data_IF_486379160648
#
_entry.id   IF_486379160648
#
_cell.length_a   1.000
_cell.length_b   1.000
_cell.length_c   1.000
_cell.angle_alpha   90.00
_cell.angle_beta   90.00
_cell.angle_gamma   90.00
#
_symmetry.space_group_name_H-M   'P 1'
#
loop_
_entity.id
_entity.type
_entity.pdbx_description
1 polymer ?
#
# COMPACT_ATOMS: atom_id res chain seq x y z
N UNK A 1 -13.89 4.30 3.30
CA UNK A 1 -14.38 6.04 2.92
C UNK A 1 -14.88 6.40 4.09
N UNK A 2 -16.08 5.71 5.46
CA UNK A 2 -16.27 6.55 6.41
C UNK A 2 -15.25 6.93 7.50
N UNK A 3 -14.05 6.51 7.46
CA UNK A 3 -13.14 6.72 8.10
C UNK A 3 -12.18 7.95 7.41
N UNK A 4 -12.78 8.31 6.31
CA UNK A 4 -12.05 9.20 5.72
C UNK A 4 -10.98 8.68 4.44
N UNK A 5 -10.52 7.78 4.41
CA UNK A 5 -9.82 7.03 3.39
C UNK A 5 -9.86 7.50 1.95
N UNK A 6 -9.06 8.06 1.21
CA UNK A 6 -9.13 9.06 -0.11
C UNK A 6 -8.80 7.80 -1.13
N UNK A 7 -8.53 6.91 -0.75
CA UNK A 7 -8.66 5.35 -2.04
C UNK A 7 -8.61 4.10 -1.26
N UNK A 8 -8.79 3.21 -2.07
CA UNK A 8 -8.27 1.67 -1.79
C UNK A 8 -7.60 0.66 -2.52
N UNK A 9 -7.09 0.25 -1.80
CA UNK A 9 -5.69 -0.65 -2.31
C UNK A 9 -6.22 -2.36 -1.70
N UNK A 10 -6.48 -3.04 -2.88
CA UNK A 10 -6.78 -4.55 -2.91
C UNK A 10 -6.68 -5.46 -3.89
N UNK A 11 -6.39 -7.09 -3.55
CA UNK A 11 -6.09 -7.28 -2.40
C UNK A 11 -4.66 -6.90 -2.45
N UNK A 12 -3.61 -6.88 -1.40
CA UNK A 12 -1.89 -6.52 -1.20
C UNK A 12 -1.74 -7.21 0.08
N UNK A 13 0.03 -6.76 0.07
CA UNK A 13 0.33 -7.57 1.33
C UNK A 13 -0.63 -7.45 2.60
N UNK A 14 -1.07 -6.11 3.21
CA UNK A 14 -1.98 -6.32 4.32
C UNK A 14 -3.25 -6.98 4.37
N UNK A 15 -3.74 -7.23 2.83
CA UNK A 15 -5.08 -8.25 2.77
C UNK A 15 -4.33 -10.12 2.32
N UNK A 16 -3.35 -9.89 3.40
CA UNK A 16 -2.71 -11.56 2.67
C UNK A 16 -3.01 -12.50 1.74
N UNK A 17 -2.63 -11.03 0.82
CA UNK A 17 -3.25 -11.96 -0.59
C UNK A 17 -2.50 -13.26 -1.35
N UNK A 18 -1.06 -13.71 -0.65
CA UNK A 18 -0.39 -14.52 -0.79
C UNK A 18 -1.16 -15.78 -0.55
N UNK A 19 -2.07 -15.79 0.62
CA UNK A 19 -2.99 -17.09 1.07
C UNK A 19 -4.46 -17.13 -0.10
N UNK A 20 -4.44 -16.36 -0.18
CA UNK A 20 -5.68 -16.20 -1.04
C UNK A 20 -6.22 -17.28 -2.56
N UNK A 21 -7.23 -17.48 -2.41
CA UNK A 21 -7.22 -17.98 -4.44
C UNK A 21 -7.59 -17.01 -5.24
N UNK A 22 -7.13 -17.38 -6.18
CA UNK A 22 -7.37 -16.65 -7.61
C UNK A 22 -8.96 -15.68 -7.41
N UNK A 23 -9.83 -16.41 -7.41
CA UNK A 23 -11.36 -16.48 -7.26
C UNK A 23 -11.92 -16.01 -6.17
N UNK A 24 -11.38 -16.20 -4.67
CA UNK A 24 -11.01 -15.16 -3.61
C UNK A 24 -10.63 -13.44 -3.89
N UNK A 25 -9.50 -13.50 -4.64
CA UNK A 25 -8.74 -12.37 -5.11
C UNK A 25 -9.54 -11.38 -5.91
N UNK A 26 -10.12 -11.97 -6.60
CA UNK A 26 -11.20 -11.76 -8.08
C UNK A 26 -12.48 -11.01 -7.42
N UNK A 27 -12.82 -11.57 -6.54
CA UNK A 27 -14.19 -11.26 -5.22
C UNK A 27 -13.77 -9.73 -5.27
N UNK A 28 -12.91 -10.73 -4.26
CA UNK A 28 -12.03 -8.86 -3.43
C UNK A 28 -12.37 -7.45 -4.06
N UNK A 29 -11.73 -8.10 -5.21
CA UNK A 29 -11.50 -6.59 -6.25
C UNK A 29 -12.75 -6.34 -6.89
N UNK A 30 -13.85 -7.25 -7.34
CA UNK A 30 -15.05 -6.75 -7.78
C UNK A 30 -15.48 -6.26 -6.65
N UNK A 31 -15.95 -6.99 -5.49
CA UNK A 31 -16.70 -6.53 -4.09
C UNK A 31 -16.11 -4.99 -3.88
N UNK A 32 -14.92 -4.85 -4.06
CA UNK A 32 -14.49 -3.29 -3.61
C UNK A 32 -14.81 -2.19 -4.79
N UNK A 33 -14.80 -2.41 -5.97
CA UNK A 33 -15.21 -1.76 -6.47
C UNK A 33 -16.66 -1.68 -7.08
N UNK A 34 -17.47 -2.31 -6.70
CA UNK A 34 -18.73 -2.32 -6.49
C UNK A 34 -19.34 -1.32 -5.52
N UNK A 35 -18.77 -2.03 -4.35
CA UNK A 35 -18.76 -1.20 -3.07
C UNK A 35 -18.33 0.39 -2.92
N UNK A 36 -17.43 0.52 -3.68
CA UNK A 36 -16.62 2.08 -3.93
C UNK A 36 -17.58 3.02 -4.65
N UNK A 37 -18.00 2.61 -5.95
CA UNK A 37 -19.20 3.04 -6.77
C UNK A 37 -18.97 4.01 -6.91
N UNK A 38 -17.20 4.34 -7.24
CA UNK A 38 -16.80 5.95 -7.82
C UNK A 38 -16.36 6.89 -7.08
N UNK A 39 -16.88 6.83 -5.57
CA UNK A 39 -16.77 7.75 -4.45
C UNK A 39 -15.30 7.59 -3.87
N UNK A 40 -14.46 6.94 -4.35
CA UNK A 40 -12.91 7.13 -3.92
C UNK A 40 -12.16 5.87 -5.05
N UNK A 41 -10.92 6.10 -5.58
CA UNK A 41 -10.29 5.12 -6.24
C UNK A 41 -10.17 3.97 -5.91
N UNK A 42 -10.29 2.83 -6.70
CA UNK A 42 -10.04 1.32 -6.33
C UNK A 42 -8.28 0.99 -7.04
N UNK A 43 -7.69 0.51 -6.75
CA UNK A 43 -5.99 0.24 -6.97
C UNK A 43 -6.23 -1.72 -6.15
N UNK A 44 -6.13 -1.79 -8.15
CA UNK A 44 -5.97 -3.77 -7.61
C UNK A 44 -4.88 -4.11 -7.36
N UNK A 45 -4.44 -4.88 -6.63
CA UNK A 45 -3.31 -5.78 -6.06
C UNK A 45 -3.55 -7.04 -7.13
N UNK A 46 -2.24 -6.79 -8.33
CA UNK A 46 -2.54 -8.05 -9.28
C UNK A 46 -0.89 -8.53 -9.54
N UNK A 47 -0.11 -8.54 -8.50
CA UNK A 47 0.94 -9.24 -8.36
C UNK A 47 0.89 -10.60 -7.63
N UNK A 48 1.52 -11.70 -8.45
CA UNK A 48 1.75 -13.19 -8.55
C UNK A 48 3.18 -13.72 -8.89
N UNK A 49 3.15 -14.81 -8.58
CA UNK A 49 4.59 -15.70 -8.77
C UNK A 49 4.86 -15.76 -10.47
N UNK A 50 3.99 -15.37 -11.13
CA UNK A 50 4.14 -15.67 -12.62
C UNK A 50 3.62 -14.12 -14.00
N UNK A 51 4.08 -13.75 -14.48
CA UNK A 51 3.88 -12.51 -15.35
C UNK A 51 2.53 -12.64 -15.97
N UNK A 52 2.50 -14.55 -16.32
CA UNK A 52 1.22 -14.63 -17.31
C UNK A 52 -0.34 -14.26 -16.64
N UNK A 53 -0.44 -14.88 -14.84
CA UNK A 53 -1.20 -14.69 -14.24
C UNK A 53 -1.35 -13.12 -13.54
N UNK A 54 -0.59 -12.62 -13.51
CA UNK A 54 -0.84 -11.20 -13.19
C UNK A 54 -0.99 -10.40 -14.41
N UNK A 55 -0.85 -10.59 -15.43
CA UNK A 55 -1.69 -9.89 -16.92
C UNK A 55 -3.18 -10.80 -17.23
N UNK A 56 -3.74 -11.79 -16.79
CA UNK A 56 -4.95 -12.32 -16.40
C UNK A 56 -5.80 -11.04 -15.08
N UNK A 57 -5.11 -10.85 -13.98
CA UNK A 57 -5.35 -10.13 -12.98
C UNK A 57 -5.80 -8.81 -13.64
N UNK A 58 -4.47 -8.00 -14.43
CA UNK A 58 -4.94 -7.08 -14.52
C UNK A 58 -5.71 -6.67 -15.69
N UNK A 59 -6.05 -7.09 -16.73
CA UNK A 59 -7.03 -7.07 -17.71
C UNK A 59 -8.24 -7.55 -17.08
N UNK A 60 -8.42 -8.24 -15.73
CA UNK A 60 -9.27 -8.50 -14.94
C UNK A 60 -9.91 -7.22 -14.50
N UNK A 61 -9.28 -6.98 -13.91
CA UNK A 61 -9.04 -5.55 -13.21
C UNK A 61 -9.63 -4.11 -13.88
N UNK A 62 -9.12 -3.97 -14.85
CA UNK A 62 -9.53 -2.84 -16.08
C UNK A 62 -10.79 -3.32 -16.86
N UNK A 63 -11.56 -4.45 -16.68
CA UNK A 63 -12.86 -4.88 -17.27
C UNK A 63 -13.87 -4.44 -15.99
N UNK A 64 -13.49 -4.99 -15.21
CA UNK A 64 -14.48 -4.77 -13.67
C UNK A 64 -14.71 -2.97 -13.76
N UNK A 65 -13.53 -2.33 -13.84
CA UNK A 65 -13.53 -0.75 -13.28
C UNK A 65 -12.59 -0.23 -12.32
N UNK A 66 -11.48 -1.03 -12.35
CA UNK A 66 -10.24 -0.41 -11.14
C UNK A 66 -9.99 0.91 -11.77
N UNK A 67 -9.42 1.75 -11.05
CA UNK A 67 -9.29 2.99 -11.42
C UNK A 67 -7.45 2.71 -11.25
N UNK A 68 -7.21 1.68 -11.20
CA UNK A 68 -5.34 1.25 -11.06
C UNK A 68 -5.01 0.11 -10.76
N UNK A 69 -3.71 -0.24 -11.06
CA UNK A 69 -2.92 -1.80 -10.85
C UNK A 69 -1.96 -1.05 -9.62
N UNK A 70 -2.01 -2.22 -8.59
CA UNK A 70 -0.77 -1.92 -8.22
C UNK A 70 0.43 -3.46 -8.08
N UNK A 71 1.64 -3.27 -8.44
CA UNK A 71 2.26 -5.09 -8.22
C UNK A 71 3.59 -5.24 -7.90
N UNK A 72 4.58 -5.59 -7.40
CA UNK A 72 5.81 -5.97 -6.82
C UNK A 72 5.77 -6.88 -8.24
N UNK A 73 7.20 -7.21 -9.43
CA UNK A 73 7.56 -8.04 -9.96
C UNK A 73 7.35 -9.59 -9.47
N UNK A 74 7.22 -10.71 -10.24
CA UNK A 74 7.46 -11.84 -9.92
C UNK A 74 8.10 -12.14 -8.76
N UNK A 75 8.07 -12.96 -7.34
CA UNK A 75 8.86 -13.12 -6.80
C UNK A 75 9.35 -14.58 -6.81
N UNK A 76 8.71 -15.55 -7.16
CA UNK A 76 9.20 -17.22 -6.87
C UNK A 76 10.95 -17.25 -7.76
N UNK A 77 11.38 -16.47 -8.40
CA UNK A 77 12.58 -16.27 -8.90
C UNK A 77 12.96 -14.84 -9.40
N UNK A 78 14.33 -15.04 -9.46
CA UNK A 78 14.68 -13.56 -9.28
C UNK A 78 14.76 -13.06 -10.60
N UNK A 79 14.27 -12.31 -11.21
CA UNK A 79 13.93 -11.26 -12.37
C UNK A 79 14.96 -10.61 -12.64
N UNK A 80 15.34 -10.50 -14.04
CA UNK A 80 16.38 -9.57 -14.43
C UNK A 80 15.95 -8.15 -14.45
N UNK A 81 16.74 -6.94 -14.39
CA UNK A 81 16.10 -5.53 -15.00
C UNK A 81 15.19 -5.17 -16.30
N UNK A 82 15.59 -6.32 -17.47
CA UNK A 82 14.97 -6.65 -18.29
C UNK A 82 13.28 -7.07 -18.39
N UNK A 83 13.51 -8.07 -18.08
CA UNK A 83 12.47 -8.86 -17.07
C UNK A 83 11.44 -7.98 -16.20
N UNK A 84 11.62 -7.46 -15.58
CA UNK A 84 11.03 -6.42 -14.51
C UNK A 84 10.10 -5.53 -15.47
N UNK A 85 11.01 -4.64 -16.39
CA UNK A 85 10.45 -3.75 -17.62
C UNK A 85 9.62 -4.38 -18.23
N UNK A 86 9.55 -5.45 -19.05
CA UNK A 86 8.82 -6.29 -19.84
C UNK A 86 7.71 -6.76 -19.02
N UNK A 87 7.27 -7.28 -17.63
CA UNK A 87 6.23 -7.53 -16.77
C UNK A 87 5.37 -6.63 -16.06
N UNK A 88 6.48 -5.23 -16.29
CA UNK A 88 5.14 -4.08 -16.01
C UNK A 88 4.52 -3.57 -17.77
N UNK A 89 5.36 -3.72 -18.49
CA UNK A 89 4.33 -3.16 -19.93
C UNK A 89 3.24 -4.11 -20.33
N UNK A 90 3.21 -5.36 -19.83
CA UNK A 90 2.55 -5.97 -19.99
C UNK A 90 1.53 -6.80 -19.20
N UNK A 91 1.36 -5.68 -18.06
CA UNK A 91 0.28 -5.82 -16.77
C UNK A 91 -0.07 -4.43 -17.19
N UNK A 92 0.37 -3.74 -17.83
CA UNK A 92 -0.54 -1.95 -17.76
C UNK A 92 -1.01 -1.87 -18.97
N UNK A 93 -0.30 -3.08 -20.22
CA UNK A 93 -1.30 -3.08 -21.95
C UNK A 93 -2.62 -3.91 -21.26
N UNK A 94 -2.85 -4.74 -20.61
CA UNK A 94 -3.80 -5.73 -20.13
C UNK A 94 -4.44 -5.19 -19.69
N UNK A 95 -4.00 -4.18 -18.60
CA UNK A 95 -5.17 -3.54 -17.75
C UNK A 95 -5.64 -2.12 -18.56
N UNK A 96 -4.66 -1.37 -19.50
CA UNK A 96 -5.14 -0.41 -19.83
C UNK A 96 -5.63 0.92 -18.75
N UNK A 97 -5.01 0.56 -18.13
CA UNK A 97 -5.25 1.86 -16.46
C UNK A 97 -4.07 2.20 -15.49
N UNK A 98 -3.69 2.96 -15.02
CA UNK A 98 -2.26 3.35 -14.31
C UNK A 98 -1.81 2.36 -13.85
N UNK A 99 -0.75 1.88 -13.23
CA UNK A 99 0.32 0.90 -12.83
C UNK A 99 0.93 1.33 -11.87
N UNK A 100 1.00 1.37 -10.35
CA UNK A 100 1.70 1.71 -9.29
C UNK A 100 3.10 0.66 -9.06
N UNK A 101 4.12 0.80 -9.77
CA UNK A 101 5.10 0.24 -9.27
C UNK A 101 5.73 -0.02 -7.87
N UNK A 102 5.51 -1.12 -7.17
CA UNK A 102 5.67 -1.46 -5.81
C UNK A 102 7.04 -1.68 -5.59
N UNK A 103 7.80 -1.31 -4.71
CA UNK A 103 9.42 -1.18 -4.68
C UNK A 103 9.08 -1.82 -3.29
N UNK A 104 9.77 -3.51 -2.83
CA UNK A 104 9.02 -4.02 -1.54
C UNK A 104 10.55 -4.61 -1.09
N UNK A 105 10.23 -5.14 -0.30
CA UNK A 105 11.32 -6.32 0.64
C UNK A 105 11.23 -7.37 0.38
N UNK A 106 12.62 -8.13 0.40
CA UNK A 106 12.36 -9.76 0.45
C UNK A 106 11.55 -10.03 1.41
N UNK A 107 11.29 -11.30 1.62
CA UNK A 107 10.98 -12.30 0.69
C UNK A 107 10.12 -11.77 -0.77
N UNK A 108 8.68 -11.44 -0.37
CA UNK A 108 7.92 -11.28 -1.29
C UNK A 108 7.78 -9.90 -2.09
N UNK A 109 8.91 -9.18 -2.01
CA UNK A 109 9.25 -7.82 -2.69
C UNK A 109 10.68 -8.33 -3.72
N UNK A 110 11.04 -7.39 -4.71
CA UNK A 110 12.30 -7.71 -5.22
C UNK A 110 12.59 -6.10 -5.44
N UNK A 111 14.02 -5.56 -4.50
CA UNK A 111 14.31 -4.15 -4.59
C UNK A 111 14.90 -4.00 -5.42
N UNK A 112 13.91 -2.94 -6.57
CA UNK A 112 14.58 -2.06 -7.47
C UNK A 112 15.20 -0.59 -7.05
N UNK A 113 16.61 -0.50 -8.42
CA UNK A 113 16.86 1.08 -7.91
C UNK A 113 16.12 2.21 -8.00
N UNK A 114 16.65 3.35 -8.23
CA UNK A 114 15.85 4.36 -8.18
C UNK A 114 15.54 4.32 -10.05
N UNK A 115 16.99 4.10 -10.68
CA UNK A 115 16.91 4.27 -11.93
C UNK A 115 16.31 3.34 -12.94
N UNK A 116 16.24 2.24 -11.71
CA UNK A 116 14.92 0.78 -12.76
C UNK A 116 13.59 1.40 -12.69
N UNK A 117 13.01 1.91 -11.71
CA UNK A 117 11.93 2.33 -11.18
C UNK A 117 11.55 3.36 -12.42
N UNK A 118 12.38 4.26 -12.64
CA UNK A 118 12.80 5.59 -13.63
C UNK A 118 12.40 4.84 -14.89
N UNK A 119 13.12 3.63 -15.41
CA UNK A 119 13.16 3.42 -16.45
C UNK A 119 11.38 2.79 -16.95
N UNK A 120 11.13 2.08 -15.92
CA UNK A 120 9.74 1.29 -15.96
C UNK A 120 8.81 2.04 -16.21
N UNK A 121 9.05 3.76 -15.65
CA UNK A 121 7.99 4.66 -16.49
C UNK A 121 8.42 5.40 -17.22
N UNK A 122 9.62 5.18 -17.86
CA UNK A 122 10.02 5.77 -19.38
C UNK A 122 9.07 4.81 -20.33
N UNK A 123 9.40 3.34 -20.09
CA UNK A 123 9.16 2.23 -21.36
C UNK A 123 7.85 1.61 -21.07
N UNK A 124 6.77 1.75 -19.79
CA UNK A 124 6.18 1.16 -19.91
C UNK A 124 4.90 2.25 -19.56
N UNK A 125 3.89 2.24 -20.86
CA UNK A 125 3.19 3.23 -21.02
C UNK A 125 2.12 3.54 -19.80
N UNK A 126 1.41 2.60 -19.25
CA UNK A 126 0.64 2.94 -18.15
C UNK A 126 1.56 2.92 -16.27
N UNK A 127 2.95 2.67 -16.25
CA UNK A 127 3.58 2.80 -15.22
C UNK A 127 3.63 4.24 -14.56
N UNK A 128 3.04 5.02 -13.65
CA UNK A 128 2.84 6.44 -13.67
C UNK A 128 3.06 6.87 -12.33
N UNK A 129 3.23 5.40 -11.45
CA UNK A 129 2.98 6.00 -9.73
C UNK A 129 4.45 4.84 -9.01
N UNK A 130 4.86 5.38 -7.99
CA UNK A 130 5.45 4.20 -7.75
C UNK A 130 4.96 4.03 -5.53
N UNK A 131 5.21 3.13 -5.37
CA UNK A 131 4.86 2.78 -3.70
C UNK A 131 5.98 2.30 -3.07
N UNK A 132 6.98 3.00 -2.62
CA UNK A 132 8.43 3.16 -1.66
C UNK A 132 8.33 2.55 -0.74
N UNK A 133 8.72 1.44 -0.31
CA UNK A 133 8.78 0.89 0.71
C UNK A 133 10.08 -0.16 1.01
N UNK A 134 10.87 0.20 0.58
CA UNK A 134 12.39 -0.33 0.88
C UNK A 134 13.53 0.15 2.21
N UNK A 135 13.86 -0.23 2.61
CA UNK A 135 14.97 -0.10 3.73
C UNK A 135 15.35 1.52 3.86
N UNK A 136 15.50 2.49 2.99
CA UNK A 136 15.56 3.93 3.08
C UNK A 136 14.62 4.37 2.12
N UNK A 137 13.37 4.29 2.54
CA UNK A 137 12.20 4.61 1.52
C UNK A 137 12.50 6.06 1.30
N UNK A 138 12.73 6.94 2.46
CA UNK A 138 12.64 8.21 2.19
C UNK A 138 13.60 9.26 1.76
N UNK A 139 15.00 8.39 1.30
CA UNK A 139 16.03 8.77 0.48
C UNK A 139 15.55 8.13 -1.05
N UNK A 140 15.23 6.87 -1.14
CA UNK A 140 15.21 6.41 -2.25
C UNK A 140 13.94 7.33 -2.88
N UNK A 141 13.04 7.69 -2.35
CA UNK A 141 11.89 8.69 -3.17
C UNK A 141 12.51 10.17 -3.32
N UNK A 142 13.49 10.53 -3.15
CA UNK A 142 14.27 11.75 -3.29
C UNK A 142 14.94 11.77 -4.49
N UNK A 143 15.42 10.16 -4.39
CA UNK A 143 16.31 10.01 -5.49
C UNK A 143 15.61 9.87 -6.89
N UNK A 144 13.99 9.17 -6.34
CA UNK A 144 13.49 8.76 -7.82
C UNK A 144 12.65 10.37 -8.44
N UNK A 145 12.26 11.00 -7.37
CA UNK A 145 11.95 12.55 -8.12
C UNK A 145 13.32 12.62 -8.56
N UNK A 146 14.11 12.92 -8.16
CA UNK A 146 14.73 13.61 -9.18
C UNK A 146 15.49 12.71 -10.45
N UNK A 147 15.82 11.62 -10.29
CA UNK A 147 15.91 11.37 -11.68
C UNK A 147 14.85 10.99 -12.58
N UNK A 148 13.61 11.48 -12.05
CA UNK A 148 12.37 11.19 -13.06
C UNK A 148 11.99 12.53 -13.40
N UNK A 149 12.87 13.72 -13.00
CA UNK A 149 12.89 14.73 -13.82
C UNK A 149 12.88 14.78 -15.35
N UNK A 150 13.37 14.08 -15.63
CA UNK A 150 13.52 13.95 -17.72
C UNK A 150 12.78 13.50 -18.12
N UNK A 151 11.57 12.90 -17.65
CA UNK A 151 10.63 12.58 -17.61
C UNK A 151 9.26 13.42 -18.31
N UNK A 152 8.15 13.24 -19.59
CA UNK A 152 7.09 13.76 -19.50
C UNK A 152 6.25 13.84 -18.18
N UNK A 153 5.92 15.17 -17.95
CA UNK A 153 5.05 15.00 -16.68
C UNK A 153 3.54 13.63 -15.70
N UNK A 154 3.41 13.45 -17.30
CA UNK A 154 2.33 12.09 -17.38
C UNK A 154 2.99 10.89 -17.01
N UNK A 155 4.33 11.22 -17.13
CA UNK A 155 4.96 9.51 -16.80
C UNK A 155 5.46 9.34 -15.81
N UNK A 156 5.37 10.51 -14.77
CA UNK A 156 5.60 10.52 -13.68
C UNK A 156 4.27 11.13 -12.35
N UNK A 157 3.49 10.42 -12.10
CA UNK A 157 2.32 11.29 -10.94
C UNK A 157 2.36 11.04 -9.80
N UNK A 158 3.56 10.53 -9.48
CA UNK A 158 4.17 10.53 -8.12
C UNK A 158 4.28 9.51 -7.49
N UNK A 159 5.50 9.50 -6.02
CA UNK A 159 5.43 8.57 -5.31
C UNK A 159 4.61 8.42 -4.05
N UNK A 160 4.33 7.32 -3.77
CA UNK A 160 3.43 7.08 -2.49
C UNK A 160 4.28 6.18 -2.04
N UNK A 161 4.42 6.30 -0.06
CA UNK A 161 5.06 6.29 0.86
C UNK A 161 3.93 4.69 1.14
N UNK A 162 4.54 3.96 2.78
CA UNK A 162 3.97 2.80 2.92
C UNK A 162 4.31 2.71 4.23
N UNK A 163 4.20 0.92 4.47
CA UNK A 163 5.11 0.72 6.10
C UNK A 163 4.24 0.92 7.26
N UNK A 164 3.01 0.92 7.56
CA UNK A 164 2.00 1.55 8.15
C UNK A 164 2.12 3.40 8.26
N UNK A 165 2.47 4.12 7.02
CA UNK A 165 2.64 5.56 7.69
C UNK A 165 3.90 5.35 8.29
N UNK A 166 5.05 4.58 9.16
CA UNK A 166 5.80 5.00 9.54
C UNK A 166 6.73 6.32 9.46
N UNK A 167 6.45 6.49 8.56
CA UNK A 167 7.85 7.49 7.92
C UNK A 167 7.12 9.19 7.05
N UNK A 168 5.42 8.66 7.44
CA UNK A 168 4.70 9.80 6.98
C UNK A 168 4.88 11.12 6.80
N UNK A 169 6.03 11.65 8.19
CA UNK A 169 5.85 12.60 8.24
C UNK A 169 7.05 13.49 7.19
N UNK A 170 8.04 12.50 7.31
CA UNK A 170 9.63 12.53 6.61
C UNK A 170 9.06 12.58 4.85
N UNK A 171 8.38 11.49 4.56
CA UNK A 171 7.99 11.32 3.35
C UNK A 171 6.98 12.64 2.56
N UNK A 172 6.33 12.76 3.19
CA UNK A 172 5.50 14.32 2.80
C UNK A 172 6.74 15.32 2.61
N UNK A 173 7.26 15.36 3.59
CA UNK A 173 8.18 16.83 3.38
C UNK A 173 9.19 16.73 1.95
N UNK A 174 9.58 15.43 1.56
CA UNK A 174 9.99 14.74 -0.22
C UNK A 174 8.97 15.03 -0.81
N UNK A 175 7.77 15.42 -0.92
CA UNK A 175 6.78 15.43 -1.76
C UNK A 175 6.25 14.08 -2.68
N UNK A 176 5.88 13.33 -1.23
CA UNK A 176 4.90 12.18 -1.90
C UNK A 176 4.01 12.63 -2.21
N UNK A 177 2.90 11.52 -3.26
CA UNK A 177 1.19 12.43 -3.56
C UNK A 177 0.36 11.41 -2.21
N UNK A 178 0.58 10.19 -1.55
CA UNK A 178 -0.03 10.04 -0.70
C UNK A 178 0.95 9.00 0.09
N UNK A 179 0.30 8.10 0.91
CA UNK A 179 0.46 6.84 2.07
C UNK A 179 -0.81 6.02 1.89
N UNK A 180 -0.03 4.51 1.91
CA UNK A 180 -0.50 3.44 1.57
C UNK A 180 -0.38 2.45 3.16
N UNK A 181 -1.16 2.93 4.14
CA UNK A 181 -0.98 2.40 5.18
C UNK A 181 -1.79 0.61 5.24
N UNK A 182 -1.58 -0.45 6.54
CA UNK A 182 -2.77 -1.01 6.90
C UNK A 182 -4.02 0.01 7.02
N UNK A 183 -5.69 -0.66 7.48
CA UNK A 183 -6.45 -0.40 7.35
C UNK A 183 -7.36 -0.66 8.80
N UNK A 184 -6.78 -0.85 9.92
CA UNK A 184 -6.67 -0.73 11.01
C UNK A 184 -6.72 0.52 11.63
N UNK A 185 -6.12 1.34 11.48
CA UNK A 185 -6.09 2.95 11.78
C UNK A 185 -6.10 4.13 10.67
N UNK A 186 -6.59 3.91 9.88
CA UNK A 186 -6.37 4.54 8.43
C UNK A 186 -7.43 5.60 8.49
N UNK A 187 -8.33 6.00 9.58
CA UNK A 187 -8.92 7.09 9.90
C UNK A 187 -7.57 8.07 11.15
N UNK A 188 -7.06 7.46 11.48
CA UNK A 188 -5.84 8.75 11.98
C UNK A 188 -5.06 9.13 11.12
N UNK A 189 -4.53 8.20 9.66
CA UNK A 189 -3.68 8.08 8.93
C UNK A 189 -3.78 9.34 7.95
N UNK A 190 -4.99 9.37 8.26
CA UNK A 190 -6.27 10.22 7.19
C UNK A 190 -6.50 11.47 7.61
N UNK A 191 -6.36 11.57 8.92
CA UNK A 191 -5.95 12.39 9.79
C UNK A 191 -5.01 13.27 9.63
N UNK A 192 -4.05 12.50 9.71
CA UNK A 192 -2.51 12.95 9.78
C UNK A 192 -2.09 13.48 8.69
N UNK A 193 -2.34 13.32 7.20
CA UNK A 193 -2.63 13.70 6.10
C UNK A 193 -3.31 14.89 5.68
N UNK A 194 -4.27 14.74 6.24
CA UNK A 194 -5.36 16.03 5.63
C UNK A 194 -4.82 17.31 6.81
N UNK A 195 -4.53 17.19 7.97
CA UNK A 195 -3.50 18.20 8.92
C UNK A 195 -2.68 18.65 8.20
N UNK A 196 -1.74 17.64 7.21
CA UNK A 196 -0.39 18.42 6.56
C UNK A 196 -1.03 19.00 5.28
N UNK A 197 -1.79 18.66 4.67
CA UNK A 197 -2.44 19.55 3.36
C UNK A 197 -2.92 20.66 3.92
N UNK A 198 -3.54 20.95 5.59
CA UNK A 198 -4.13 22.19 5.28
C UNK A 198 -3.24 23.35 6.08
N UNK A 199 -1.61 22.68 6.33
CA UNK A 199 -0.88 23.64 6.71
C UNK A 199 -0.88 23.73 8.16
N UNK A 200 -1.84 21.91 8.60
CA UNK A 200 -1.34 22.59 10.47
C UNK A 200 -0.83 21.51 10.63
N UNK A 201 0.33 21.53 10.35
CA UNK A 201 1.94 20.46 10.48
C UNK A 201 2.12 20.37 11.98
N UNK A 202 2.16 21.00 13.16
CA UNK A 202 2.33 20.85 14.48
C UNK A 202 1.26 19.87 14.85
N UNK A 203 0.06 20.14 14.59
CA UNK A 203 -1.03 19.24 15.15
C UNK A 203 -0.72 18.40 14.31
N UNK A 204 -0.47 17.72 13.48
CA UNK A 204 0.00 16.59 12.37
C UNK A 204 0.91 15.63 12.90
N UNK A 205 2.00 16.70 13.26
CA UNK A 205 3.10 16.03 14.25
C UNK A 205 2.47 15.57 15.52
N UNK A 206 1.99 16.48 16.31
CA UNK A 206 1.27 15.57 17.22
C UNK A 206 0.50 14.25 17.55
N UNK A 207 -0.22 14.07 16.23
CA UNK A 207 -1.16 13.13 16.34
C UNK A 207 -0.30 11.83 15.96
N UNK A 208 0.95 12.29 14.96
CA UNK A 208 1.60 11.06 14.36
C UNK A 208 2.84 10.73 15.38
N UNK A 209 3.10 11.38 16.75
CA UNK A 209 3.56 10.84 17.67
C UNK A 209 2.91 9.94 18.89
N UNK A 210 1.67 10.34 18.38
CA UNK A 210 0.92 9.40 19.38
C UNK A 210 0.54 8.03 18.81
N UNK A 211 0.42 7.92 17.14
CA UNK A 211 0.14 6.90 16.36
C UNK A 211 1.62 6.25 16.47
N UNK A 212 2.68 6.43 16.82
CA UNK A 212 3.88 5.39 16.21
C UNK A 212 3.74 4.30 17.30
N UNK A 213 3.94 4.23 18.64
CA UNK A 213 3.58 2.97 19.38
C UNK A 213 3.31 2.03 18.37
N UNK A 214 1.54 2.00 17.77
CA UNK A 214 1.15 1.74 17.45
C UNK A 214 1.39 1.04 15.82
N UNK A 215 2.15 1.70 15.15
CA UNK A 215 2.89 2.08 14.08
C UNK A 215 4.15 0.95 13.98
N UNK A 216 4.50 1.19 14.90
CA UNK A 216 5.61 -0.07 15.77
C UNK A 216 5.63 -1.37 16.17
N UNK A 217 4.12 -1.64 16.78
CA UNK A 217 3.57 -2.96 16.78
C UNK A 217 3.58 -3.54 15.64
N UNK A 218 2.66 -2.74 14.58
CA UNK A 218 2.56 -3.38 13.28
C UNK A 218 3.20 -4.01 12.64
N UNK A 219 4.28 -2.74 12.69
CA UNK A 219 5.92 -3.70 11.95
C UNK A 219 6.28 -5.23 12.53
N UNK A 220 6.15 -4.92 14.17
CA UNK A 220 6.65 -6.70 14.30
C UNK A 220 5.48 -7.50 14.24
N UNK A 221 4.14 -7.52 14.19
CA UNK A 221 2.93 -8.54 14.51
C UNK A 221 2.46 -8.54 13.04
N UNK A 222 2.37 -7.40 12.29
CA UNK A 222 1.72 -7.07 11.02
C UNK A 222 0.15 -7.70 11.00
N UNK A 223 -0.10 -8.50 9.97
CA UNK A 223 -1.33 -9.32 10.36
C UNK A 223 -2.45 -9.27 11.22
N UNK A 224 -1.54 -10.09 12.32
CA UNK A 224 -1.79 -10.13 13.72
C UNK A 224 -2.67 -9.19 14.28
N UNK A 225 -1.61 -8.05 14.35
CA UNK A 225 -1.94 -6.69 14.94
C UNK A 225 -2.96 -6.53 13.94
N UNK A 226 -3.10 -6.07 12.86
CA UNK A 226 -4.27 -5.56 12.31
C UNK A 226 -5.51 -5.79 12.33
N UNK A 227 -5.86 -7.44 12.60
CA UNK A 227 -6.73 -7.73 12.63
C UNK A 227 -7.30 -7.41 13.73
N UNK A 228 -6.71 -7.70 15.53
CA UNK A 228 -6.74 -7.40 16.41
C UNK A 228 -7.05 -6.19 16.71
N UNK A 229 -6.54 -5.04 16.29
CA UNK A 229 -7.35 -3.69 16.46
C UNK A 229 -8.37 -3.59 15.64
N UNK A 230 -8.77 -3.91 14.55
CA UNK A 230 -9.99 -3.91 13.79
C UNK A 230 -10.98 -4.76 15.08
N UNK A 231 -10.87 -5.61 14.91
CA UNK A 231 -11.36 -6.56 16.13
C UNK A 231 -12.30 -5.64 17.57
N UNK A 232 -10.96 -5.45 17.70
CA UNK A 232 -10.91 -4.43 19.22
C UNK A 232 -12.04 -2.94 19.08
N UNK A 233 -11.40 -2.80 17.79
CA UNK A 233 -12.69 -1.74 17.62
C UNK A 233 -13.94 -1.74 16.96
N UNK A 234 -14.84 -3.30 17.11
CA UNK A 234 -15.88 -3.93 16.70
C UNK A 234 -16.03 -3.38 15.20
N UNK A 235 -15.17 -3.60 14.33
CA UNK A 235 -15.15 -3.19 12.81
C UNK A 235 -15.23 -4.86 12.16
N UNK A 236 -14.40 -5.96 12.61
CA UNK A 236 -14.61 -7.30 12.08
C UNK A 236 -14.95 -8.17 13.57
N UNK A 237 -15.60 -9.15 13.35
CA UNK A 237 -15.85 -10.03 14.78
C UNK A 237 -14.70 -11.29 14.35
N UNK A 238 -14.07 -11.56 13.64
CA UNK A 238 -12.91 -12.28 13.27
C UNK A 238 -11.43 -11.95 13.30
N UNK A 239 -10.27 -12.25 14.08
CA UNK A 239 -9.35 -12.16 14.09
C UNK A 239 -8.45 -12.98 13.47
N UNK A 240 -9.03 -13.98 12.63
CA UNK A 240 -8.11 -15.34 12.06
C UNK A 240 -7.15 -14.77 11.22
N UNK A 241 -5.96 -15.08 11.01
CA UNK A 241 -4.90 -15.07 10.21
C UNK A 241 -4.59 -16.08 9.31
N UNK A 242 -4.22 -16.06 7.78
CA UNK A 242 -4.39 -17.52 6.84
C UNK A 242 -2.49 -17.43 6.89
N UNK A 243 -2.03 -16.40 6.79
CA UNK A 243 -0.53 -16.48 6.58
C UNK A 243 0.04 -17.06 7.34
N UNK A 244 1.15 -18.41 7.75
CA UNK A 244 1.75 -19.21 8.40
C UNK A 244 2.36 -18.68 8.95
N UNK A 245 3.09 -19.06 10.53
CA UNK A 245 4.69 -18.32 11.12
C UNK A 245 4.05 -17.36 11.40
N UNK A 246 3.05 -16.31 11.69
CA UNK A 246 2.79 -15.24 12.79
C UNK A 246 3.28 -15.44 14.01
N UNK A 247 3.64 -14.90 14.80
CA UNK A 247 3.21 -14.52 16.37
C UNK A 247 1.84 -14.19 17.02
N UNK A 248 1.43 -14.87 17.92
CA UNK A 248 0.27 -14.69 18.86
C UNK A 248 0.54 -13.49 19.41
N UNK A 249 -0.10 -12.26 19.99
CA UNK A 249 -0.04 -10.94 21.19
C UNK A 249 -0.65 -12.10 21.97
N UNK A 250 0.67 -11.55 22.90
CA UNK A 250 0.40 -12.76 24.03
C UNK A 250 -0.97 -11.68 25.23
N UNK A 251 -0.58 -11.42 26.55
CA UNK A 251 -1.19 -10.76 27.40
C UNK A 251 -0.46 -9.44 27.96
N UNK A 252 0.97 -8.94 27.74
CA UNK A 252 1.03 -7.92 27.49
C UNK A 252 1.41 -7.28 26.59
N UNK A 253 1.21 -7.49 25.00
CA UNK A 253 1.11 -7.64 24.26
C UNK A 253 -0.42 -6.14 24.24
N UNK A 254 -1.44 -7.36 24.55
CA UNK A 254 -2.74 -6.90 24.63
C UNK A 254 -3.27 -6.15 25.71
N UNK A 255 -2.26 -6.03 26.61
CA UNK A 255 -2.37 -5.23 27.46
C UNK A 255 -1.35 -3.19 26.67
N UNK A 256 -0.73 -3.81 26.30
CA UNK A 256 -0.27 -2.15 25.68
C UNK A 256 -0.80 -2.08 24.38
N UNK A 257 -1.41 -2.98 23.68
CA UNK A 257 -2.20 -2.19 22.49
C UNK A 257 -3.41 -1.82 23.35
N UNK A 258 -4.23 -2.26 24.33
CA UNK A 258 -5.46 -1.30 25.05
C UNK A 258 -4.81 0.30 25.49
N UNK A 259 -3.49 0.04 26.15
CA UNK A 259 -3.50 1.38 26.32
C UNK A 259 -2.95 1.90 25.02
N UNK A 260 -2.72 1.88 24.36
CA UNK A 260 -2.46 2.77 22.67
C UNK A 260 -3.79 3.38 22.22
N UNK A 261 -4.51 2.13 21.83
CA UNK A 261 -5.95 2.42 21.25
C UNK A 261 -6.99 3.43 22.08
N UNK A 262 -6.55 3.55 23.41
CA UNK A 262 -7.77 4.25 24.69
C UNK A 262 -6.91 5.80 24.39
N UNK A 263 -5.79 6.15 23.70
CA UNK A 263 -4.88 7.31 23.44
C UNK A 263 -5.49 7.75 22.39
N UNK A 264 -5.69 6.99 21.09
CA UNK A 264 -6.35 7.07 20.50
C UNK A 264 -7.92 7.19 19.82
N UNK A 265 -8.34 6.70 20.57
CA UNK A 265 -10.02 6.74 20.64
C UNK A 265 -10.49 7.57 20.08
N UNK A 266 -10.04 9.03 20.63
CA UNK A 266 -10.40 10.17 20.42
C UNK A 266 -10.44 10.73 18.92
N UNK A 267 -9.67 10.07 17.65
CA UNK A 267 -9.41 10.21 16.52
C UNK A 267 -10.30 9.31 16.03
N UNK A 268 -10.71 8.49 16.40
CA UNK A 268 -11.66 7.35 15.87
C UNK A 268 -12.67 8.17 14.91
N UNK A 269 -13.05 7.42 13.48
CA UNK A 269 -14.29 8.20 12.93
C UNK A 269 -15.55 7.04 12.62
N UNK A 270 -14.98 5.79 13.04
CA UNK A 270 -15.58 4.53 12.85
C UNK A 270 -15.19 3.56 14.19
#
# INVERSE_FOLDING_TARGET
MKAGSHGIVVPVNASEFIVLSDEERKDIIRFTVEQAAGRVPVIAGVTTQSTYQSVEFAAYAGKIGADGLIAMPPYGARATDDEIVEFYKRIGDAGRIPVFIQNYVPPVGTVMSPSLCVRIMQEADYASYIKEETQYSSQVITEIARLAEILPKEKYLGTMGGKAGRYLIDEYHRGVCGNMPACDIVDIDAKIWNLLEEGKEKEAIALYNQAIPLMNMEYMYGYVLYKAVLKKRGIIDCDSVRVPGGKRLDKFDYTELDRILKELEPYYQV
#
